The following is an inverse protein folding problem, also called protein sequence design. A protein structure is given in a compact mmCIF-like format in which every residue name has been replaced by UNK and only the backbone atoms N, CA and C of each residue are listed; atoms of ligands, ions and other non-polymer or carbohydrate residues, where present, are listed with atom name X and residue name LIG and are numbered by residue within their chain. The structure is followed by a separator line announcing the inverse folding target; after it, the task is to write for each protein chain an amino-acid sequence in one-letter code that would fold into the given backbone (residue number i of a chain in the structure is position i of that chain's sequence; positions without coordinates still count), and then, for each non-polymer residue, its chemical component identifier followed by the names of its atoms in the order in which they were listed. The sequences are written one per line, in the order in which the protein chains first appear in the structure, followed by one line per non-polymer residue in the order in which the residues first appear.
data_IF_808075776326
#
_entry.id   IF_808075776326
#
_cell.length_a   1.000
_cell.length_b   1.000
_cell.length_c   1.000
_cell.angle_alpha   90.00
_cell.angle_beta   90.00
_cell.angle_gamma   90.00
#
_symmetry.space_group_name_H-M   'P 1'
#
loop_
_entity.id
_entity.type
_entity.pdbx_description
1 polymer ?
#
# COMPACT_ATOMS: atom_id res chain seq x y z
N UNK A 1 -3.68 -12.66 -5.96
CA UNK A 1 -2.38 -13.03 -5.37
C UNK A 1 -1.83 -11.65 -5.51
N UNK A 2 -1.18 -10.49 -4.81
CA UNK A 2 -0.57 -9.48 -5.39
C UNK A 2 0.71 -10.52 -6.07
N UNK A 3 1.37 -9.05 -7.39
CA UNK A 3 2.48 -9.25 -8.04
C UNK A 3 3.29 -8.60 -7.65
N UNK A 4 4.54 -9.14 -7.62
CA UNK A 4 6.10 -7.98 -7.38
C UNK A 4 5.80 -6.17 -8.63
N UNK A 5 5.54 -6.36 -9.40
CA UNK A 5 4.59 -5.36 -10.19
C UNK A 5 3.72 -4.56 -9.80
N UNK A 6 2.48 -5.14 -9.22
CA UNK A 6 1.69 -4.49 -8.47
C UNK A 6 2.31 -3.84 -6.99
N UNK A 7 2.84 -4.64 -6.22
CA UNK A 7 3.67 -4.37 -5.36
C UNK A 7 4.54 -3.04 -5.25
N UNK A 8 5.17 -2.95 -6.54
CA UNK A 8 6.29 -1.77 -6.76
C UNK A 8 5.35 -0.30 -6.82
N UNK A 9 4.59 -0.82 -7.73
CA UNK A 9 3.82 0.58 -7.94
C UNK A 9 2.99 1.01 -7.04
N UNK A 10 2.39 0.23 -5.99
CA UNK A 10 1.97 0.17 -4.21
C UNK A 10 3.04 1.36 -3.33
N UNK A 11 4.12 0.57 -3.72
CA UNK A 11 5.30 1.27 -2.60
C UNK A 11 5.90 2.62 -2.96
N UNK A 12 5.95 2.79 -4.46
CA UNK A 12 6.55 3.96 -4.99
C UNK A 12 5.69 5.11 -4.95
N UNK A 13 4.43 4.92 -5.17
CA UNK A 13 2.96 5.70 -5.42
C UNK A 13 3.38 6.56 -3.91
N UNK A 14 2.62 5.35 -2.52
CA UNK A 14 2.96 6.04 -1.47
C UNK A 14 4.25 6.56 -1.09
N UNK A 15 5.12 6.29 -1.55
CA UNK A 15 6.76 6.62 -0.96
C UNK A 15 6.73 7.68 -1.67
N UNK A 16 6.19 8.59 -2.78
CA UNK A 16 5.88 9.57 -3.43
C UNK A 16 5.30 10.69 -2.76
N UNK A 17 3.75 9.97 -1.93
CA UNK A 17 3.02 10.63 -1.71
C UNK A 17 2.95 10.66 0.09
N UNK A 18 4.43 9.74 0.29
CA UNK A 18 4.12 10.02 1.96
C UNK A 18 4.03 10.95 2.96
N UNK A 19 4.90 12.02 2.34
CA UNK A 19 4.79 13.87 3.57
C UNK A 19 3.14 14.05 3.50
N UNK A 20 2.73 14.25 2.32
CA UNK A 20 1.03 14.41 1.93
C UNK A 20 0.40 13.30 2.54
N UNK A 21 0.40 12.13 2.74
CA UNK A 21 -0.48 11.44 3.31
C UNK A 21 -0.33 11.35 5.12
N UNK A 22 0.86 12.09 5.54
CA UNK A 22 0.71 12.25 6.90
C UNK A 22 0.08 13.37 6.99
N UNK A 23 -0.11 14.48 5.99
CA UNK A 23 -1.06 15.59 6.23
C UNK A 23 -2.41 15.47 6.36
N UNK A 24 -2.87 14.16 5.47
CA UNK A 24 -4.09 13.46 5.95
C UNK A 24 -4.77 13.62 6.73
N UNK A 25 -6.37 13.57 6.99
CA UNK A 25 -6.65 13.28 8.23
C UNK A 25 -8.43 12.18 7.85
N UNK A 26 -8.79 11.19 9.29
CA UNK A 26 -9.65 11.13 8.88
C UNK A 26 -9.77 10.19 7.33
N UNK A 27 -11.24 10.77 7.11
CA UNK A 27 -12.03 9.98 5.27
C UNK A 27 -10.62 10.55 4.22
N UNK A 28 -10.28 11.24 4.21
CA UNK A 28 -9.08 11.53 3.56
C UNK A 28 -8.03 10.31 3.35
N UNK A 29 -7.76 9.66 4.47
CA UNK A 29 -6.39 8.56 4.39
C UNK A 29 -7.35 7.46 3.52
N UNK A 30 -8.49 7.14 4.21
CA UNK A 30 -9.25 6.42 3.19
C UNK A 30 -9.41 6.62 1.48
N UNK A 31 -9.73 7.63 0.97
CA UNK A 31 -10.06 8.33 -0.05
C UNK A 31 -8.83 8.25 -0.99
N UNK A 32 -7.36 8.30 0.24
CA UNK A 32 -6.19 7.82 -0.68
C UNK A 32 -6.08 6.39 -0.83
N UNK A 33 -6.19 5.72 -0.07
CA UNK A 33 -6.13 4.36 -0.34
C UNK A 33 -7.10 3.57 -1.43
N UNK A 34 -8.23 4.07 -1.86
CA UNK A 34 -9.40 3.47 -2.82
C UNK A 34 -8.86 4.57 -3.83
N UNK A 35 -8.02 5.40 -4.45
CA UNK A 35 -7.52 5.86 -4.80
C UNK A 35 -6.47 5.37 -5.64
N UNK A 36 -5.67 4.65 -4.90
CA UNK A 36 -4.34 4.20 -5.21
C UNK A 36 -4.60 2.97 -5.63
N UNK A 37 -5.87 2.11 -5.14
CA UNK A 37 -6.74 0.90 -5.44
C UNK A 37 -6.87 1.20 -6.87
N UNK A 38 -7.82 2.11 -7.03
CA UNK A 38 -8.25 2.68 -8.52
C UNK A 38 -7.44 2.70 -9.57
N UNK A 39 -6.31 3.27 -9.07
CA UNK A 39 -5.00 2.64 -10.07
C UNK A 39 -4.08 2.39 -10.32
N UNK A 40 -4.02 1.11 -9.02
CA UNK A 40 -3.30 -0.57 -9.44
C UNK A 40 -4.64 -0.87 -10.05
N UNK A 41 -6.00 -1.12 -10.47
CA UNK A 41 -6.90 -1.31 -11.06
C UNK A 41 -6.87 -1.13 -12.37
N UNK A 42 -6.63 -0.05 -13.14
CA UNK A 42 -6.67 0.47 -14.38
C UNK A 42 -5.37 0.35 -14.54
N UNK A 43 -4.30 -0.02 -14.08
CA UNK A 43 -2.79 -0.73 -14.51
C UNK A 43 -2.76 -2.08 -14.89
N UNK A 44 -3.60 -3.57 -14.37
CA UNK A 44 -3.21 -4.17 -13.99
C UNK A 44 -4.71 -5.28 -14.37
N UNK A 45 -5.62 -4.62 -14.29
CA UNK A 45 -6.81 -4.81 -14.64
C UNK A 45 -7.73 -5.77 -13.67
N UNK A 46 -6.84 -5.53 -11.83
CA UNK A 46 -7.38 -6.22 -10.98
C UNK A 46 -9.03 -5.42 -10.38
N UNK A 47 -9.31 -5.94 -9.22
CA UNK A 47 -10.42 -5.26 -8.72
C UNK A 47 -10.72 -5.25 -6.91
N UNK A 48 -9.19 -4.92 -6.87
CA UNK A 48 -9.00 -4.29 -5.48
C UNK A 48 -10.00 -2.83 -4.85
N UNK A 49 -10.27 -3.18 -3.93
CA UNK A 49 -11.00 -2.19 -3.42
C UNK A 49 -10.54 -1.01 -2.07
N UNK A 50 -9.18 -0.93 -2.03
CA UNK A 50 -8.52 -0.10 -1.37
C UNK A 50 -8.54 0.31 0.50
N UNK A 51 -9.85 -0.28 0.65
CA UNK A 51 -9.99 -0.41 1.72
C UNK A 51 -8.71 -1.55 2.83
N UNK A 52 -8.58 -1.23 3.83
CA UNK A 52 -8.08 -2.26 5.00
C UNK A 52 -6.96 -3.01 4.65
N UNK A 53 -7.22 -3.81 3.61
CA UNK A 53 -5.62 -4.81 3.38
C UNK A 53 -4.68 -4.41 3.10
N UNK A 54 -5.00 -3.01 1.87
CA UNK A 54 -3.76 -2.18 1.07
C UNK A 54 -2.90 -1.67 2.62
N UNK A 55 -4.13 -0.88 3.03
CA UNK A 55 -3.32 -0.09 4.54
C UNK A 55 -2.64 -1.37 5.46
N UNK A 56 -3.62 -2.43 5.48
CA UNK A 56 -2.74 -3.35 6.59
C UNK A 56 -1.39 -3.96 6.33
N UNK A 57 -1.43 -4.46 4.80
CA UNK A 57 -0.18 -4.61 4.33
C UNK A 57 0.86 -3.63 4.40
N UNK A 58 0.82 -2.28 3.94
CA UNK A 58 1.69 -1.37 4.36
C UNK A 58 2.14 -0.83 5.82
N UNK A 59 1.07 -1.00 6.60
CA UNK A 59 1.60 -0.53 7.96
C UNK A 59 1.93 -2.04 8.81
N UNK A 60 2.63 -2.86 8.07
CA UNK A 60 3.46 -3.42 8.20
C UNK A 60 2.34 -5.01 9.29
N UNK A 61 1.30 -4.76 9.54
CA UNK A 61 0.34 -5.66 10.20
C UNK A 61 -0.02 -6.84 9.69
N UNK A 62 0.49 -8.13 10.24
CA UNK A 62 0.41 -9.01 9.22
C UNK A 62 -0.96 -9.97 9.90
N UNK A 63 -1.87 -9.41 8.41
CA UNK A 63 -3.23 -10.26 8.96
C UNK A 63 -3.10 -11.50 7.68
N UNK A 64 -2.67 -12.88 7.62
CA UNK A 64 -2.39 -14.12 7.20
C UNK A 64 -1.05 -14.51 7.22
N UNK A 65 -0.83 -15.82 6.45
CA UNK A 65 0.29 -16.49 6.05
C UNK A 65 1.26 -15.12 5.08
N UNK A 66 2.38 -14.52 5.52
CA UNK A 66 3.42 -14.30 4.99
C UNK A 66 3.24 -14.48 3.33
N UNK A 67 3.39 -14.39 2.06
CA UNK A 67 4.36 -14.68 0.96
C UNK A 67 5.42 -14.69 1.31
N UNK A 68 6.47 -15.20 0.36
CA UNK A 68 7.96 -14.68 0.11
C UNK A 68 7.68 -13.17 -0.52
N UNK A 69 6.96 -12.95 -1.47
CA UNK A 69 6.89 -11.68 -1.72
C UNK A 69 6.28 -10.69 -0.64
N UNK A 70 5.41 -10.95 -0.28
CA UNK A 70 5.02 -10.24 1.14
C UNK A 70 6.24 -10.23 2.26
N UNK A 71 7.19 -11.06 2.74
CA UNK A 71 8.70 -10.84 3.21
C UNK A 71 9.60 -9.71 2.40
N UNK A 72 9.27 -10.04 1.76
CA UNK A 72 10.43 -9.46 0.71
C UNK A 72 10.22 -7.90 0.69
N UNK A 73 9.16 -7.37 0.71
CA UNK A 73 8.63 -6.19 0.80
C UNK A 73 8.68 -5.54 2.16
N UNK A 74 8.44 -6.72 2.95
CA UNK A 74 8.19 -6.07 4.07
C UNK A 74 9.04 -5.42 4.65
N UNK A 75 10.45 -5.97 4.58
CA UNK A 75 11.51 -5.77 5.23
C UNK A 75 11.78 -4.19 4.29
N UNK A 76 11.68 -3.78 3.10
CA UNK A 76 11.52 -1.96 2.52
C UNK A 76 10.64 -1.82 3.24
N UNK A 77 9.48 -1.46 3.66
CA UNK A 77 8.14 -1.51 4.89
C UNK A 77 9.09 -1.09 6.01
N UNK A 78 9.88 -1.56 6.53
CA UNK A 78 10.20 -1.96 7.64
C UNK A 78 11.74 -0.88 8.29
N UNK A 79 12.24 -0.49 6.63
CA UNK A 79 13.30 0.25 7.07
C UNK A 79 12.29 2.02 6.76
N UNK A 80 11.52 1.96 7.85
CA UNK A 80 11.20 3.74 8.74
C UNK A 80 10.47 4.46 7.69
N UNK A 81 10.49 4.49 6.47
CA UNK A 81 10.02 5.33 5.43
C UNK A 81 8.46 5.74 5.72
N UNK A 82 7.89 5.18 6.72
CA UNK A 82 6.59 5.86 7.36
C UNK A 82 6.48 6.09 8.34
N UNK A 83 7.36 6.67 9.00
CA UNK A 83 8.29 7.13 10.14
C UNK A 83 7.63 8.98 9.63
N UNK A 84 7.47 9.95 10.15
CA UNK A 84 7.03 11.38 9.42
C UNK A 84 8.37 11.94 9.87
#
# INVERSE_FOLDING_TARGET
MWTDRQLRVLINERKNENDNFHELSGNMKHNFWKGLASKINLEFGTTYTGGNKMQLYIEGKPKGRKSALGTKYYEEFSERFWEK
#
